data_IF_698105556529
#
_entry.id   IF_698105556529
#
_cell.length_a   1.000
_cell.length_b   1.000
_cell.length_c   1.000
_cell.angle_alpha   90.00
_cell.angle_beta   90.00
_cell.angle_gamma   90.00
#
_symmetry.space_group_name_H-M   'P 1'
#
loop_
_entity.id
_entity.type
_entity.pdbx_description
1 polymer ?
#
# COMPACT_ATOMS: atom_id res chain seq x y z
N UNK A 1 -0.49 -10.16 23.85
CA UNK A 1 -1.83 -10.37 24.04
C UNK A 1 -2.17 -10.04 22.52
N UNK A 2 -1.68 -8.87 21.84
CA UNK A 2 -1.93 -8.15 20.94
C UNK A 2 -1.84 -8.84 19.62
N UNK A 3 -0.90 -10.09 18.84
CA UNK A 3 -1.10 -10.85 18.03
C UNK A 3 -2.27 -11.74 18.02
N UNK A 4 -2.92 -12.53 19.60
CA UNK A 4 -3.72 -13.16 19.28
C UNK A 4 -5.61 -12.28 19.20
N UNK A 5 -5.11 -10.90 19.31
CA UNK A 5 -6.20 -9.86 19.37
C UNK A 5 -6.70 -9.87 17.66
N UNK A 6 -5.75 -9.72 16.97
CA UNK A 6 -5.40 -9.34 15.59
C UNK A 6 -5.36 -10.82 15.29
N UNK A 7 -4.62 -12.33 14.99
CA UNK A 7 -5.40 -13.13 14.62
C UNK A 7 -7.01 -13.38 14.90
N UNK A 8 -7.43 -13.09 15.91
CA UNK A 8 -9.37 -13.54 16.08
C UNK A 8 -10.04 -12.11 15.57
N UNK A 9 -9.46 -11.67 14.96
CA UNK A 9 -10.15 -10.60 14.45
C UNK A 9 -10.81 -10.44 12.57
N UNK A 10 -9.28 -11.50 12.23
CA UNK A 10 -9.03 -11.74 11.21
C UNK A 10 -10.25 -12.76 10.66
N UNK A 11 -9.99 -13.80 11.71
CA UNK A 11 -10.90 -14.81 11.45
C UNK A 11 -12.49 -14.55 11.31
N UNK A 12 -12.75 -13.40 11.56
CA UNK A 12 -14.48 -12.54 11.45
C UNK A 12 -14.52 -12.71 10.16
N UNK A 13 -13.94 -12.35 8.87
CA UNK A 13 -14.28 -12.12 7.88
C UNK A 13 -13.39 -12.79 6.76
N UNK A 14 -12.76 -13.88 6.73
CA UNK A 14 -12.18 -14.93 6.75
C UNK A 14 -12.53 -15.42 5.60
N UNK A 15 -13.53 -15.86 5.12
CA UNK A 15 -14.46 -16.20 4.00
C UNK A 15 -14.40 -15.38 2.70
N UNK A 16 -14.62 -14.13 3.22
CA UNK A 16 -14.47 -12.78 2.16
C UNK A 16 -12.85 -12.49 1.92
N UNK A 17 -12.63 -13.22 2.81
CA UNK A 17 -10.78 -12.31 2.14
C UNK A 17 -10.28 -13.64 1.39
N UNK A 18 -10.64 -14.75 2.09
CA UNK A 18 -10.33 -15.79 0.96
C UNK A 18 -10.96 -15.57 -0.49
N UNK A 19 -12.40 -15.49 -0.66
CA UNK A 19 -13.02 -14.80 -1.92
C UNK A 19 -11.95 -13.72 -2.66
N UNK A 20 -11.77 -12.97 -1.91
CA UNK A 20 -10.89 -11.70 -2.49
C UNK A 20 -9.18 -11.99 -3.00
N UNK A 21 -8.80 -12.56 -1.94
CA UNK A 21 -7.25 -13.24 -2.34
C UNK A 21 -7.32 -13.88 -3.27
N UNK A 22 -8.40 -15.35 -4.00
CA UNK A 22 -8.86 -15.75 -4.66
C UNK A 22 -8.90 -14.89 -5.81
N UNK A 23 -10.08 -13.95 -6.26
CA UNK A 23 -10.24 -13.00 -7.39
C UNK A 23 -8.81 -12.90 -7.53
N UNK A 24 -7.79 -11.93 -6.44
CA UNK A 24 -6.41 -11.53 -6.84
C UNK A 24 -5.81 -12.43 -7.80
N UNK A 25 -5.65 -13.39 -7.04
CA UNK A 25 -4.88 -14.93 -7.57
C UNK A 25 -5.19 -15.23 -9.14
N UNK A 26 -6.65 -15.34 -9.24
CA UNK A 26 -7.35 -15.38 -10.89
C UNK A 26 -6.77 -14.27 -11.54
N UNK A 27 -6.43 -13.10 -11.38
CA UNK A 27 -6.43 -11.63 -11.91
C UNK A 27 -5.23 -11.58 -12.06
N UNK A 28 -4.14 -11.99 -11.47
CA UNK A 28 -2.57 -12.10 -11.21
C UNK A 28 -2.31 -12.81 -12.31
N UNK A 29 -2.58 -14.45 -12.37
CA UNK A 29 -2.50 -15.75 -13.30
C UNK A 29 -2.99 -15.16 -14.34
N UNK A 30 -4.08 -14.39 -14.80
CA UNK A 30 -4.79 -13.91 -16.08
C UNK A 30 -3.91 -12.80 -16.61
N UNK A 31 -2.97 -11.78 -16.28
CA UNK A 31 -2.00 -11.60 -16.39
C UNK A 31 -0.62 -12.04 -17.07
N UNK A 32 -0.22 -13.10 -15.86
CA UNK A 32 0.83 -13.82 -16.53
C UNK A 32 0.38 -14.78 -17.99
N UNK A 33 -0.73 -14.94 -18.10
CA UNK A 33 -1.12 -15.79 -18.94
C UNK A 33 -1.17 -14.97 -20.27
N UNK A 34 -1.57 -13.92 -20.22
CA UNK A 34 -1.48 -13.24 -21.26
C UNK A 34 -0.27 -12.64 -21.56
N UNK A 35 0.40 -12.72 -21.16
CA UNK A 35 1.69 -12.04 -21.23
C UNK A 35 2.94 -13.29 -22.43
N UNK A 36 2.36 -14.12 -21.15
CA UNK A 36 2.94 -15.65 -21.58
C UNK A 36 2.37 -15.74 -23.87
N UNK A 37 1.56 -15.19 -24.12
CA UNK A 37 1.09 -15.10 -25.03
C UNK A 37 2.03 -14.76 -26.05
N UNK A 38 2.34 -13.26 -25.65
CA UNK A 38 3.51 -12.92 -26.75
C UNK A 38 5.06 -13.13 -26.61
N UNK A 39 5.31 -14.01 -25.43
CA UNK A 39 6.83 -14.48 -25.19
C UNK A 39 7.14 -15.71 -25.05
N UNK A 40 5.95 -16.62 -25.39
CA UNK A 40 5.84 -18.20 -24.75
C UNK A 40 5.97 -18.44 -23.42
N UNK A 41 5.75 -17.59 -22.81
CA UNK A 41 5.87 -18.07 -21.01
C UNK A 41 7.76 -17.41 -20.67
N UNK A 42 8.30 -16.99 -21.08
CA UNK A 42 9.63 -16.73 -20.85
C UNK A 42 9.64 -16.02 -19.16
N UNK A 43 8.71 -14.22 -19.62
CA UNK A 43 8.76 -13.56 -18.64
C UNK A 43 8.12 -14.05 -16.97
N UNK A 44 7.28 -14.69 -17.43
CA UNK A 44 6.57 -15.73 -16.69
C UNK A 44 7.26 -17.03 -15.82
N UNK A 45 8.19 -17.27 -16.56
CA UNK A 45 9.17 -17.94 -15.82
C UNK A 45 10.00 -17.52 -15.12
N UNK A 46 10.65 -16.22 -15.94
CA UNK A 46 11.43 -15.38 -14.44
C UNK A 46 11.11 -15.04 -13.66
N UNK A 47 9.69 -14.42 -13.68
CA UNK A 47 9.24 -13.70 -12.84
C UNK A 47 8.58 -14.81 -11.64
N UNK A 48 8.31 -15.95 -11.78
CA UNK A 48 7.46 -17.08 -11.31
C UNK A 48 8.24 -18.40 -10.57
N UNK A 49 9.14 -18.52 -12.08
CA UNK A 49 9.77 -19.46 -11.46
C UNK A 49 11.08 -19.49 -11.12
N UNK A 50 11.62 -17.75 -10.73
CA UNK A 50 13.02 -17.78 -10.44
C UNK A 50 14.00 -18.16 -12.24
N UNK A 51 13.64 -18.34 -12.79
CA UNK A 51 14.75 -19.01 -14.01
C UNK A 51 15.82 -17.36 -13.65
N UNK A 52 16.62 -17.44 -14.06
CA UNK A 52 17.52 -16.48 -14.24
C UNK A 52 17.56 -15.74 -15.64
N UNK A 53 17.08 -14.28 -15.18
CA UNK A 53 17.00 -13.34 -16.52
C UNK A 53 18.80 -13.00 -17.48
N UNK A 54 18.79 -13.71 -17.96
CA UNK A 54 19.88 -13.46 -19.15
C UNK A 54 19.53 -12.03 -20.08
N UNK A 55 20.70 -11.51 -20.33
CA UNK A 55 20.71 -10.03 -20.74
C UNK A 55 20.33 -10.92 -22.51
N UNK A 56 20.31 -11.88 -22.66
CA UNK A 56 19.76 -12.15 -24.45
C UNK A 56 17.98 -12.16 -24.05
N UNK A 57 17.41 -12.47 -23.18
CA UNK A 57 16.00 -12.41 -22.91
C UNK A 57 15.50 -11.11 -22.74
N UNK A 58 16.29 -10.11 -22.35
CA UNK A 58 15.78 -8.90 -21.94
C UNK A 58 16.07 -8.28 -22.94
N UNK A 59 16.62 -8.13 -24.24
CA UNK A 59 17.12 -7.80 -25.36
C UNK A 59 15.78 -8.35 -26.48
N UNK A 60 15.08 -9.19 -26.04
CA UNK A 60 14.42 -9.96 -26.95
C UNK A 60 12.83 -8.98 -27.18
N UNK A 61 12.83 -8.46 -28.50
CA UNK A 61 11.31 -7.68 -28.30
C UNK A 61 10.14 -8.47 -27.73
N UNK A 62 10.29 -9.52 -27.76
CA UNK A 62 9.07 -10.37 -27.85
C UNK A 62 8.83 -10.29 -25.89
N UNK A 63 10.07 -9.99 -24.62
CA UNK A 63 10.46 -10.66 -23.26
C UNK A 63 9.81 -9.15 -22.91
N UNK A 64 10.40 -7.84 -23.85
CA UNK A 64 10.05 -6.88 -23.62
C UNK A 64 8.42 -6.25 -24.00
N UNK A 65 7.82 -7.11 -24.45
CA UNK A 65 6.53 -6.43 -24.73
C UNK A 65 5.53 -7.15 -23.82
N UNK A 66 5.87 -8.48 -23.29
CA UNK A 66 5.22 -9.38 -22.13
C UNK A 66 5.40 -8.74 -20.76
N UNK A 67 6.67 -7.64 -20.53
CA UNK A 67 6.97 -7.02 -19.60
C UNK A 67 5.71 -6.18 -19.40
N UNK A 68 5.92 -4.73 -20.71
CA UNK A 68 5.00 -4.31 -20.44
C UNK A 68 3.86 -4.48 -20.31
N UNK A 69 3.30 -5.26 -21.69
CA UNK A 69 1.91 -5.86 -21.41
C UNK A 69 1.32 -6.19 -19.91
N UNK A 70 1.84 -7.03 -19.63
CA UNK A 70 1.65 -7.36 -17.43
C UNK A 70 2.35 -6.17 -16.81
N UNK A 71 3.14 -5.23 -16.92
CA UNK A 71 2.89 -4.33 -16.14
C UNK A 71 2.06 -3.07 -16.32
N UNK A 72 1.50 -2.81 -17.81
CA UNK A 72 0.02 -2.01 -18.14
C UNK A 72 -1.15 -2.70 -17.36
N UNK A 73 -1.27 -4.01 -17.74
CA UNK A 73 -2.30 -4.96 -17.19
C UNK A 73 -2.61 -5.22 -15.37
N UNK A 74 -1.36 -5.25 -15.07
CA UNK A 74 -1.11 -5.37 -13.48
C UNK A 74 -1.32 -3.87 -12.93
N UNK A 75 -1.38 -2.83 -12.85
CA UNK A 75 -1.71 -1.54 -12.69
C UNK A 75 -3.27 -1.03 -12.46
N UNK A 76 -4.11 -1.67 -13.70
CA UNK A 76 -5.51 -1.90 -13.13
C UNK A 76 -6.27 -3.01 -12.22
N UNK A 77 -5.41 -4.02 -12.31
CA UNK A 77 -5.63 -5.28 -11.19
C UNK A 77 -5.65 -4.27 -10.05
N UNK A 78 -3.93 -3.60 -9.56
CA UNK A 78 -3.34 -3.12 -8.19
C UNK A 78 -4.75 -2.24 -8.02
N UNK A 79 -5.59 -1.27 -8.72
CA UNK A 79 -6.14 -0.12 -8.29
C UNK A 79 -7.55 -0.91 -7.84
N UNK A 80 -8.18 -2.41 -8.31
CA UNK A 80 -9.15 -2.83 -7.85
C UNK A 80 -8.68 -3.32 -6.61
N UNK A 81 -7.45 -3.83 -6.51
CA UNK A 81 -7.47 -4.48 -4.75
C UNK A 81 -6.46 -3.08 -3.61
N UNK A 82 -6.09 -2.42 -4.13
CA UNK A 82 -6.00 -1.02 -3.22
C UNK A 82 -6.67 -1.11 -2.33
N UNK A 83 -8.02 -0.21 -2.23
CA UNK A 83 -8.54 -0.28 -1.25
C UNK A 83 -9.53 -1.47 -0.66
N UNK A 84 -9.62 -2.86 -1.41
CA UNK A 84 -10.60 -3.72 -1.45
C UNK A 84 -10.37 -4.00 -0.11
N UNK A 85 -9.06 -5.10 0.41
CA UNK A 85 -9.29 -5.49 1.59
C UNK A 85 -9.91 -4.92 3.09
N UNK A 86 -9.56 -3.19 2.77
CA UNK A 86 -9.90 -2.02 4.32
C UNK A 86 -11.60 -2.37 3.88
N UNK A 87 -12.18 -2.14 2.90
CA UNK A 87 -13.67 -1.80 2.81
C UNK A 87 -13.99 -3.22 3.36
N UNK A 88 -13.57 -4.58 2.72
CA UNK A 88 -14.26 -5.92 3.18
C UNK A 88 -13.80 -6.21 5.01
N UNK A 89 -12.94 -5.85 5.27
CA UNK A 89 -12.24 -5.57 6.31
C UNK A 89 -13.27 -4.89 7.64
N UNK A 90 -13.31 -3.47 7.14
CA UNK A 90 -13.48 -2.63 8.43
C UNK A 90 -15.29 -2.03 7.86
N UNK A 91 -15.19 -1.70 6.61
CA UNK A 91 -17.22 -1.54 6.40
C UNK A 91 -17.92 -2.87 6.13
N UNK A 92 -17.51 -4.31 5.80
CA UNK A 92 -18.23 -5.37 5.70
C UNK A 92 -18.62 -5.02 4.28
N UNK A 93 -18.23 -4.49 3.16
CA UNK A 93 -18.90 -4.59 2.30
C UNK A 93 -18.22 -6.22 1.00
N UNK A 94 -18.82 -6.93 0.75
CA UNK A 94 -18.85 -7.95 -0.17
C UNK A 94 -18.20 -7.90 -1.35
N UNK A 95 -17.18 -8.74 -1.27
CA UNK A 95 -15.68 -8.52 -1.96
C UNK A 95 -15.83 -8.05 -3.41
N UNK A 96 -16.94 -8.76 -4.43
CA UNK A 96 -16.96 -8.22 -5.70
C UNK A 96 -17.32 -6.62 -5.42
N UNK A 97 -18.30 -6.39 -4.81
CA UNK A 97 -18.85 -4.63 -4.40
C UNK A 97 -16.90 -3.97 -4.29
N UNK A 98 -16.60 -4.11 -3.43
CA UNK A 98 -15.50 -3.85 -2.89
C UNK A 98 -14.25 -3.69 -3.77
N UNK A 99 -14.28 -3.97 -4.79
CA UNK A 99 -13.15 -4.18 -6.01
C UNK A 99 -13.91 -2.77 -6.57
N UNK A 100 -14.86 -2.52 -7.01
CA UNK A 100 -15.76 -1.36 -7.71
C UNK A 100 -15.37 0.36 -6.55
N UNK A 101 -15.64 -0.17 -5.45
CA UNK A 101 -15.35 1.09 -4.72
C UNK A 101 -13.69 1.34 -4.96
N UNK A 102 -13.24 0.17 -4.50
CA UNK A 102 -11.97 0.56 -4.98
C UNK A 102 -10.88 1.44 -6.04
N UNK A 103 -11.42 0.85 -7.32
CA UNK A 103 -11.03 1.33 -8.19
C UNK A 103 -11.83 2.94 -8.57
N UNK A 104 -12.77 2.67 -8.03
CA UNK A 104 -13.81 4.35 -8.38
C UNK A 104 -12.84 4.89 -7.22
N UNK A 105 -12.54 4.89 -6.06
CA UNK A 105 -12.08 6.31 -5.26
C UNK A 105 -10.75 6.32 -6.04
N UNK A 106 -9.71 5.24 -6.17
CA UNK A 106 -8.46 5.64 -7.02
C UNK A 106 -8.77 6.63 -8.14
N UNK A 107 -9.56 6.12 -9.39
CA UNK A 107 -9.89 7.20 -10.13
C UNK A 107 -10.38 8.28 -9.93
N UNK A 108 -11.02 8.69 -8.95
CA UNK A 108 -12.29 9.54 -8.41
C UNK A 108 -10.54 10.47 -7.75
N UNK A 109 -9.71 10.24 -7.05
CA UNK A 109 -8.75 10.70 -6.90
C UNK A 109 -7.30 10.58 -7.31
N UNK A 110 -7.22 9.76 -9.00
CA UNK A 110 -6.03 10.11 -9.46
C UNK A 110 -4.60 10.95 -8.79
N UNK A 111 -5.35 12.69 -9.05
CA UNK A 111 -3.87 13.44 -8.46
C UNK A 111 -3.55 13.01 -7.07
N UNK A 112 -4.39 12.61 -6.34
CA UNK A 112 -3.33 12.34 -4.87
C UNK A 112 -2.62 11.32 -4.80
N UNK A 113 -2.85 10.06 -5.87
CA UNK A 113 -2.69 8.79 -5.74
C UNK A 113 -1.11 8.80 -7.12
N UNK A 114 -1.16 9.71 -7.73
CA UNK A 114 0.19 10.18 -8.30
C UNK A 114 1.03 10.98 -7.73
N UNK A 115 0.70 11.78 -7.11
CA UNK A 115 1.55 12.63 -5.56
C UNK A 115 2.38 11.62 -4.51
N UNK A 116 1.10 10.84 -4.47
CA UNK A 116 1.52 9.55 -3.51
C UNK A 116 2.32 8.56 -3.95
N UNK A 117 2.03 8.12 -5.09
CA UNK A 117 2.94 7.25 -5.64
C UNK A 117 4.54 7.99 -6.00
N UNK A 118 4.69 8.94 -7.09
CA UNK A 118 6.19 9.94 -6.67
C UNK A 118 6.47 10.08 -5.66
N UNK A 119 5.95 10.37 -4.42
CA UNK A 119 6.56 10.63 -3.02
C UNK A 119 7.17 9.23 -2.63
N UNK A 120 6.37 8.35 -2.98
CA UNK A 120 7.30 6.59 -2.54
C UNK A 120 7.81 6.15 -3.38
N UNK A 121 8.01 6.53 -4.80
CA UNK A 121 9.37 6.27 -5.75
C UNK A 121 10.31 7.24 -5.09
N UNK A 122 10.49 8.76 -5.08
CA UNK A 122 11.35 9.68 -4.10
C UNK A 122 11.87 8.58 -3.11
N UNK A 123 11.19 8.15 -1.69
CA UNK A 123 11.44 7.11 -1.07
C UNK A 123 12.13 5.76 -1.23
N UNK A 124 12.05 5.47 -2.11
CA UNK A 124 12.72 4.05 -2.50
C UNK A 124 14.30 4.51 -3.04
N UNK A 125 13.57 5.48 -4.01
CA UNK A 125 15.26 6.18 -4.91
C UNK A 125 16.20 6.48 -3.88
N UNK A 126 16.04 7.11 -2.85
CA UNK A 126 16.91 7.83 -1.70
C UNK A 126 16.99 6.13 -0.83
N UNK A 127 16.12 5.91 -0.24
CA UNK A 127 16.52 4.96 0.72
C UNK A 127 17.76 3.55 -0.03
N UNK A 128 16.78 3.28 -1.06
CA UNK A 128 18.00 2.58 -1.59
C UNK A 128 19.32 3.16 -2.12
N UNK A 129 19.57 4.50 -2.23
CA UNK A 129 20.80 4.78 -2.65
C UNK A 129 21.58 4.82 -1.07
N UNK A 130 21.06 4.93 -0.24
CA UNK A 130 21.33 4.91 1.56
C UNK A 130 21.63 3.99 1.30
N UNK A 131 21.10 2.62 1.37
CA UNK A 131 21.22 1.17 1.79
C UNK A 131 22.43 0.78 0.88
N UNK A 132 22.30 1.36 -0.64
CA UNK A 132 23.70 0.80 -1.27
C UNK A 132 25.11 1.43 -0.86
N UNK A 133 24.81 2.51 -0.80
CA UNK A 133 26.03 3.22 0.11
C UNK A 133 26.75 2.65 0.99
N UNK A 134 25.60 2.56 2.25
CA UNK A 134 26.01 1.42 3.06
C UNK A 134 26.82 0.31 3.03
N UNK A 135 25.80 -0.53 2.79
CA UNK A 135 26.65 -1.74 2.13
C UNK A 135 27.87 -1.72 1.42
N UNK A 136 28.32 -0.61 0.37
CA UNK A 136 29.34 -0.76 -0.27
C UNK A 136 30.59 -0.32 1.05
N UNK A 137 29.86 0.57 1.67
CA UNK A 137 31.25 1.14 2.98
C UNK A 137 31.11 -0.13 3.70
N UNK A 138 30.35 -0.87 4.20
CA UNK A 138 30.69 -2.24 4.86
C UNK A 138 31.55 -3.52 3.96
N UNK A 139 31.44 -3.62 2.86
CA UNK A 139 32.10 -4.41 1.70
C UNK A 139 33.92 -4.21 1.67
N UNK A 140 33.95 -2.10 1.89
CA UNK A 140 35.73 -2.20 1.69
C UNK A 140 35.79 -2.95 3.13
N UNK A 141 34.83 -2.53 4.44
CA UNK A 141 35.79 -2.94 5.80
C UNK A 141 35.86 -4.42 6.11
N UNK A 142 35.56 -4.90 5.23
CA UNK A 142 35.36 -6.33 5.08
C UNK A 142 34.24 -7.06 5.85
N UNK A 143 33.32 -6.24 6.33
CA UNK A 143 32.02 -6.63 6.96
C UNK A 143 31.21 -7.47 5.91
N UNK A 144 31.20 -7.82 5.08
CA UNK A 144 30.52 -8.28 3.83
C UNK A 144 29.00 -9.35 4.35
N UNK A 145 29.01 -10.02 5.50
CA UNK A 145 28.47 -10.61 6.52
C UNK A 145 27.42 -9.82 7.13
N UNK A 146 27.93 -8.70 7.33
CA UNK A 146 26.57 -7.54 7.76
C UNK A 146 25.55 -6.98 6.85
N UNK A 147 26.37 -6.73 5.86
CA UNK A 147 25.26 -6.79 4.37
C UNK A 147 23.89 -6.76 4.23
N UNK A 148 23.82 -8.52 4.48
CA UNK A 148 22.53 -9.13 4.28
C UNK A 148 21.56 -8.44 5.09
N UNK A 149 21.96 -8.34 6.48
CA UNK A 149 20.84 -7.95 7.79
C UNK A 149 20.90 -6.48 7.16
N UNK A 150 21.38 -5.55 6.44
CA UNK A 150 20.80 -4.12 6.58
C UNK A 150 19.92 -4.60 5.53
N UNK A 151 20.43 -4.83 4.19
CA UNK A 151 19.29 -5.12 3.11
C UNK A 151 17.65 -5.42 3.58
N UNK A 152 18.01 -6.80 4.65
CA UNK A 152 16.69 -7.19 5.09
C UNK A 152 16.21 -6.00 5.78
N UNK A 153 16.75 -5.79 7.10
CA UNK A 153 16.31 -4.81 8.14
C UNK A 153 15.68 -3.63 6.96
N UNK A 154 16.40 -2.71 6.01
CA UNK A 154 16.08 -1.82 5.12
C UNK A 154 14.64 -1.74 4.79
N UNK A 155 14.47 -3.16 3.77
CA UNK A 155 13.61 -4.30 3.50
C UNK A 155 12.17 -4.05 4.04
N UNK A 156 12.11 -4.76 5.29
CA UNK A 156 11.00 -4.43 6.30
C UNK A 156 10.93 -3.23 6.76
N UNK A 157 11.60 -2.23 7.01
CA UNK A 157 11.12 -1.45 7.80
C UNK A 157 10.62 -0.37 6.45
N UNK A 158 10.81 -0.47 5.18
CA UNK A 158 10.00 0.28 4.05
C UNK A 158 9.00 -0.45 3.82
N UNK A 159 9.07 -1.75 3.88
CA UNK A 159 7.47 -2.78 4.16
C UNK A 159 6.50 -2.21 4.98
N UNK A 160 7.08 -1.34 6.47
CA UNK A 160 6.55 -1.24 7.40
C UNK A 160 5.78 0.00 7.00
N UNK A 161 6.87 1.11 6.67
CA UNK A 161 6.26 2.73 6.58
C UNK A 161 5.37 2.11 5.43
N UNK A 162 5.13 1.68 3.96
CA UNK A 162 4.54 1.55 3.26
C UNK A 162 3.04 1.29 3.60
N UNK A 163 3.28 -0.04 4.54
CA UNK A 163 1.65 -0.52 4.85
C UNK A 163 1.36 0.44 5.82
N UNK A 164 2.66 0.98 6.83
CA UNK A 164 1.02 1.67 7.74
C UNK A 164 0.33 3.44 7.05
N UNK A 165 1.37 3.82 5.80
CA UNK A 165 0.90 4.83 4.70
C UNK A 165 -0.31 4.27 4.46
N UNK A 166 -0.56 3.42 4.03
CA UNK A 166 -1.54 2.70 2.95
C UNK A 166 -2.93 2.94 4.15
N UNK A 167 -3.32 3.00 5.32
CA UNK A 167 -3.96 3.26 6.26
C UNK A 167 -4.51 4.64 5.92
N UNK A 168 -3.93 5.85 5.92
CA UNK A 168 -3.73 7.06 5.93
C UNK A 168 -4.78 6.96 4.18
N UNK A 169 -4.20 6.57 3.13
CA UNK A 169 -4.79 7.07 1.88
C UNK A 169 -6.54 6.48 1.82
N UNK A 170 -6.83 5.10 2.89
CA UNK A 170 -7.97 4.89 2.98
C UNK A 170 -8.95 5.45 4.18
N UNK A 171 -8.22 6.41 4.99
CA UNK A 171 -8.99 6.84 5.93
C UNK A 171 -9.31 8.02 4.52
N UNK A 172 -8.25 9.01 3.94
CA UNK A 172 -9.00 10.25 3.19
C UNK A 172 -9.89 9.92 2.20
N UNK A 173 -10.11 8.66 1.51
CA UNK A 173 -10.88 8.02 0.85
C UNK A 173 -12.16 7.85 0.74
N UNK A 174 -12.62 7.51 2.25
CA UNK A 174 -13.58 6.38 2.87
C UNK A 174 -14.12 7.20 4.02
N UNK A 175 -13.64 7.63 4.87
CA UNK A 175 -14.25 8.40 5.97
C UNK A 175 -14.52 9.60 5.52
N UNK A 176 -15.73 10.47 6.78
CA UNK A 176 -15.76 11.86 6.68
C UNK A 176 -14.65 12.84 7.03
N UNK A 177 -14.64 13.87 6.83
CA UNK A 177 -13.55 15.06 6.89
C UNK A 177 -13.90 14.98 8.84
N UNK A 178 -12.83 14.97 9.79
CA UNK A 178 -13.38 15.30 11.06
C UNK A 178 -14.18 16.53 11.02
N UNK A 179 -15.22 16.40 11.59
CA UNK A 179 -15.91 18.05 11.89
C UNK A 179 -15.07 18.55 13.09
N UNK A 180 -14.71 20.23 12.50
CA UNK A 180 -14.13 20.90 13.28
C UNK A 180 -14.70 20.96 14.97
N UNK A 181 -13.81 19.99 16.21
CA UNK A 181 -14.30 20.50 17.15
C UNK A 181 -14.95 21.88 17.83
N UNK A 182 -16.08 21.78 18.21
CA UNK A 182 -16.76 23.52 18.66
C UNK A 182 -15.85 23.40 19.37
N UNK A 183 -14.47 25.23 19.30
CA UNK A 183 -13.96 25.68 20.05
C UNK A 183 -14.55 25.56 20.96
N UNK A 184 -13.97 25.01 22.04
CA UNK A 184 -14.47 24.71 23.90
C UNK A 184 -14.40 26.32 23.55
N UNK A 185 -16.04 26.58 24.18
CA UNK A 185 -16.30 28.07 24.84
C UNK A 185 -15.24 28.91 25.31
N UNK A 186 -14.75 29.25 24.93
CA UNK A 186 -13.58 29.97 25.88
C UNK A 186 -14.40 30.67 26.57
N UNK A 187 -14.08 30.50 28.37
CA UNK A 187 -15.50 31.39 29.11
C UNK A 187 -15.99 32.57 28.89
N UNK A 188 -17.24 32.65 29.11
CA UNK A 188 -17.79 33.45 28.99
C UNK A 188 -17.03 34.54 30.65
N UNK A 189 -16.48 35.41 30.83
CA UNK A 189 -16.70 36.46 32.11
C UNK A 189 -17.66 35.84 32.76
N UNK A 190 -17.95 35.22 34.18
CA UNK A 190 -18.60 36.07 34.98
C UNK A 190 -18.95 37.46 35.48
N UNK A 191 -20.13 37.29 34.80
CA UNK A 191 -21.04 38.39 35.44
C UNK A 191 -21.28 38.47 37.27
N UNK A 192 -20.24 39.57 37.36
CA UNK A 192 -20.14 39.56 38.72
C UNK A 192 -21.01 40.68 38.81
N UNK A 193 -22.61 39.72 39.87
CA UNK A 193 -23.60 40.49 40.01
C UNK A 193 -23.16 41.70 41.16
N UNK A 194 -23.80 43.13 40.98
CA UNK A 194 -23.30 43.91 41.99
C UNK A 194 -23.98 43.72 43.31
N UNK A 195 -23.21 44.25 44.39
CA UNK A 195 -24.19 43.71 45.45
C UNK A 195 -24.72 45.17 45.99
N UNK A 196 -26.48 44.72 45.93
CA UNK A 196 -27.00 45.79 46.80
C UNK A 196 -26.79 45.95 47.98
N UNK A 197 -26.19 46.85 48.44
CA UNK A 197 -26.49 47.72 49.83
C UNK A 197 -27.81 47.87 49.93
N UNK A 198 -28.58 47.33 51.11
CA UNK A 198 -29.97 47.94 51.86
C UNK A 198 -29.80 48.35 53.01
N UNK A 199 -29.42 49.39 53.20
CA UNK A 199 -29.92 50.49 54.46
C UNK A 199 -31.12 50.83 54.59
N UNK A 200 -31.48 50.21 55.84
CA UNK A 200 -32.61 50.98 56.37
C UNK A 200 -33.38 49.97 57.48
#
# INVERSE_FOLDING_TARGET
>A
AVLLVAFRTGQQRLRDMLVLGALYAVGFLAVMGLSALIDGGEFAQVYLGGAPLTREMAETPAFQGAMWLSMALYLPLSLLFWHAPGLVHWHGVPPVKSLFFSIVACLRNFGAFTVYGLAWMGVFLVGGLVVSLAAGLLAVTGLTGAVGGIMVGAAMMMAAMFFTSLVFTFRDCFEPPEKPQPEASQGSPSDAAPGTDGTT
#
